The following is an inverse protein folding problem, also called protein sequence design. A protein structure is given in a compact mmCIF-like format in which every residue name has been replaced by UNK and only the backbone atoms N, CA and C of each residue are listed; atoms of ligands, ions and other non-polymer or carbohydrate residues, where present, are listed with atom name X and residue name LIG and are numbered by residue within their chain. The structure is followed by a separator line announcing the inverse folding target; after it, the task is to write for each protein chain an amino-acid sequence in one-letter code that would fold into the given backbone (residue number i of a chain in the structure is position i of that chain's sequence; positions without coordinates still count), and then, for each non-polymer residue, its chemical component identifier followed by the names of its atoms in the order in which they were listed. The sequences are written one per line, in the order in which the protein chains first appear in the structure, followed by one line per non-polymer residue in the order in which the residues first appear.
data_IF_371915198344
#
_entry.id   IF_371915198344
#
_cell.length_a   1.000
_cell.length_b   1.000
_cell.length_c   1.000
_cell.angle_alpha   90.00
_cell.angle_beta   90.00
_cell.angle_gamma   90.00
#
_symmetry.space_group_name_H-M   'P 1'
#
loop_
_entity.id
_entity.type
_entity.pdbx_description
1 polymer ?
#
# COMPACT_ATOMS: atom_id res chain seq x y z
N UNK A 1 -16.05 -9.51 -21.43
CA UNK A 1 -15.39 -9.36 -20.92
C UNK A 1 -15.24 -8.36 -20.02
N UNK A 2 -15.26 -8.70 -18.92
CA UNK A 2 -14.77 -7.42 -17.40
C UNK A 2 -13.25 -8.01 -16.82
N UNK A 3 -12.81 -6.77 -16.75
CA UNK A 3 -11.39 -6.30 -16.18
C UNK A 3 -11.46 -5.81 -14.55
N UNK A 4 -11.14 -6.33 -13.57
CA UNK A 4 -11.23 -5.72 -11.98
C UNK A 4 -9.79 -5.61 -11.80
N UNK A 5 -9.37 -3.97 -11.76
CA UNK A 5 -7.79 -3.69 -10.76
C UNK A 5 -8.25 -3.84 -9.49
N UNK A 6 -7.10 -3.92 -8.90
CA UNK A 6 -7.03 -3.79 -7.09
C UNK A 6 -8.27 -4.81 -6.76
N UNK A 7 -8.62 -5.92 -6.98
CA UNK A 7 -9.78 -6.63 -6.62
C UNK A 7 -9.65 -7.78 -5.47
N UNK A 8 -8.95 -7.17 -4.74
CA UNK A 8 -8.41 -7.83 -3.42
C UNK A 8 -8.90 -6.09 -2.41
N UNK A 9 -8.95 -5.19 -3.06
CA UNK A 9 -9.55 -4.26 -2.11
C UNK A 9 -10.84 -3.79 -2.63
N UNK A 10 -11.82 -4.53 -3.21
CA UNK A 10 -12.97 -4.53 -3.36
C UNK A 10 -14.03 -5.66 -2.73
N UNK A 11 -15.06 -4.97 -2.02
CA UNK A 11 -15.95 -6.09 -1.65
C UNK A 11 -16.80 -6.78 -2.59
N UNK A 12 -16.73 -8.11 -2.07
CA UNK A 12 -17.35 -9.17 -3.24
C UNK A 12 -18.65 -8.62 -3.20
N UNK A 13 -19.31 -8.27 -2.70
CA UNK A 13 -20.71 -7.95 -2.87
C UNK A 13 -20.94 -6.50 -4.30
N UNK A 14 -20.12 -5.49 -3.83
CA UNK A 14 -19.96 -4.68 -5.35
C UNK A 14 -19.35 -5.14 -6.43
N UNK A 15 -18.56 -6.44 -6.12
CA UNK A 15 -17.53 -6.70 -7.47
C UNK A 15 -19.42 -7.49 -8.18
N UNK A 16 -19.64 -8.55 -7.23
CA UNK A 16 -21.07 -9.20 -7.92
C UNK A 16 -22.24 -8.41 -8.59
N UNK A 17 -22.54 -7.54 -7.26
CA UNK A 17 -23.19 -6.37 -8.63
C UNK A 17 -23.35 -5.72 -9.58
N UNK A 18 -21.54 -5.35 -9.95
CA UNK A 18 -21.49 -5.12 -11.06
C UNK A 18 -21.01 -5.54 -12.40
N UNK A 19 -21.29 -7.43 -12.26
CA UNK A 19 -21.43 -8.25 -13.24
C UNK A 19 -22.56 -8.85 -13.67
N UNK A 20 -22.65 -8.26 -15.09
CA UNK A 20 -23.93 -8.89 -15.57
C UNK A 20 -24.16 -10.30 -16.03
N UNK A 21 -25.50 -10.70 -15.98
CA UNK A 21 -25.66 -12.09 -16.90
C UNK A 21 -24.75 -12.01 -18.31
N UNK A 22 -24.70 -11.30 -18.88
CA UNK A 22 -23.64 -11.13 -20.09
C UNK A 22 -22.15 -11.27 -19.90
N UNK A 23 -21.44 -11.20 -18.94
CA UNK A 23 -20.27 -11.56 -18.41
C UNK A 23 -19.90 -12.78 -19.06
N UNK A 24 -19.10 -13.42 -19.95
CA UNK A 24 -18.67 -14.60 -20.43
C UNK A 24 -16.38 -14.60 -19.82
N UNK A 25 -16.61 -13.59 -19.32
CA UNK A 25 -15.14 -13.91 -19.23
C UNK A 25 -14.66 -12.60 -17.82
N UNK A 26 -14.33 -12.98 -16.67
CA UNK A 26 -13.75 -12.20 -15.83
C UNK A 26 -12.62 -12.15 -15.39
N UNK A 27 -11.85 -11.06 -15.14
CA UNK A 27 -10.50 -11.18 -14.87
C UNK A 27 -9.84 -9.99 -13.96
N UNK A 28 -9.59 -10.78 -12.95
CA UNK A 28 -9.29 -10.04 -11.63
C UNK A 28 -7.87 -10.12 -11.14
N UNK A 29 -7.45 -8.53 -11.34
CA UNK A 29 -5.97 -8.19 -10.43
C UNK A 29 -6.18 -7.58 -9.32
N UNK A 30 -5.47 -8.17 -8.85
CA UNK A 30 -5.16 -7.52 -7.32
C UNK A 30 -4.03 -8.69 -6.26
N UNK A 31 -3.68 -7.83 -5.08
CA UNK A 31 -3.14 -8.68 -4.52
C UNK A 31 -3.39 -8.41 -2.97
N UNK A 32 -4.07 -10.05 -2.61
CA UNK A 32 -4.57 -10.98 -1.17
C UNK A 32 -3.76 -10.44 -0.37
N UNK A 33 -2.65 -10.11 -0.30
CA UNK A 33 -1.52 -9.71 0.87
C UNK A 33 -1.30 -8.67 1.47
N UNK A 34 -1.98 -7.25 0.49
CA UNK A 34 -2.26 -6.06 0.54
C UNK A 34 -3.56 -5.55 1.50
N UNK A 35 -3.91 -4.14 1.32
CA UNK A 35 -5.03 -4.09 1.93
C UNK A 35 -6.17 -5.02 1.60
N UNK A 36 -6.71 -4.97 2.43
CA UNK A 36 -8.48 -6.02 2.15
C UNK A 36 -9.24 -4.55 1.72
N UNK A 37 -10.71 -4.85 1.31
CA UNK A 37 -11.78 -3.95 1.43
C UNK A 37 -12.00 -3.49 2.84
N UNK A 38 -12.73 -1.76 3.12
CA UNK A 38 -12.32 -1.58 4.12
C UNK A 38 -14.40 -1.57 4.67
N UNK A 39 -14.79 -2.28 5.87
CA UNK A 39 -15.92 -2.10 5.96
C UNK A 39 -16.14 -1.04 6.81
N UNK A 40 -17.67 -0.38 6.47
CA UNK A 40 -18.69 0.48 7.58
C UNK A 40 -18.59 0.00 8.68
N UNK A 41 -18.48 -1.32 9.23
CA UNK A 41 -19.02 -2.05 10.46
C UNK A 41 -17.58 -2.59 10.88
N UNK A 42 -16.57 -2.77 11.91
CA UNK A 42 -15.71 -3.47 11.58
C UNK A 42 -16.12 -4.82 12.78
N UNK A 43 -17.31 -4.82 13.12
CA UNK A 43 -17.45 -6.24 14.11
C UNK A 43 -18.19 -7.23 12.86
N UNK A 44 -18.38 -6.61 11.47
CA UNK A 44 -18.62 -7.68 10.31
C UNK A 44 -17.47 -7.87 9.61
N UNK A 45 -16.75 -7.31 9.71
CA UNK A 45 -15.10 -7.79 9.21
C UNK A 45 -14.70 -8.73 10.17
N UNK A 46 -14.79 -8.48 11.11
CA UNK A 46 -13.98 -9.23 12.54
C UNK A 46 -14.75 -10.88 12.68
N UNK A 47 -16.21 -11.08 12.74
CA UNK A 47 -16.73 -11.91 13.03
C UNK A 47 -17.46 -12.93 12.12
N UNK A 48 -17.31 -11.88 10.51
CA UNK A 48 -18.11 -12.79 9.63
C UNK A 48 -17.35 -12.42 8.41
N UNK A 49 -16.20 -12.03 8.69
CA UNK A 49 -14.84 -12.42 7.42
C UNK A 49 -15.87 -11.13 6.12
N UNK A 50 -16.33 -10.57 6.23
CA UNK A 50 -17.19 -9.30 5.61
C UNK A 50 -16.18 -8.53 4.31
N UNK A 51 -15.04 -8.70 4.99
CA UNK A 51 -13.93 -7.75 4.28
C UNK A 51 -12.66 -9.19 3.71
N UNK A 52 -13.20 -9.95 3.42
CA UNK A 52 -12.79 -11.31 2.30
C UNK A 52 -13.64 -10.85 1.36
N UNK A 53 -12.23 -10.44 0.28
CA UNK A 53 -12.71 -9.95 -1.12
C UNK A 53 -12.96 -11.39 -2.26
N UNK A 54 -13.60 -10.96 -2.97
CA UNK A 54 -14.13 -12.28 -4.29
C UNK A 54 -12.52 -12.44 -4.44
N UNK A 55 -11.59 -11.86 -4.64
CA UNK A 55 -10.54 -12.40 -5.01
C UNK A 55 -9.93 -12.83 -4.31
N UNK A 56 -9.71 -12.67 -2.99
CA UNK A 56 -9.00 -13.49 -1.90
C UNK A 56 -9.82 -14.89 -1.61
N UNK A 57 -11.04 -14.76 -1.74
CA UNK A 57 -11.86 -15.93 -1.92
C UNK A 57 -11.65 -16.78 -2.66
N UNK A 58 -11.61 -16.36 -4.05
CA UNK A 58 -11.05 -17.37 -5.26
C UNK A 58 -9.92 -18.14 -4.91
N UNK A 59 -8.56 -17.33 -4.22
CA UNK A 59 -7.22 -17.78 -3.69
C UNK A 59 -7.29 -19.03 -2.94
N UNK A 60 -8.10 -18.75 -1.96
CA UNK A 60 -7.94 -19.34 -0.29
C UNK A 60 -9.24 -20.80 -1.10
N UNK A 61 -10.24 -20.77 -2.37
CA UNK A 61 -10.67 -22.30 -3.09
C UNK A 61 -9.86 -22.75 -3.93
N UNK A 62 -8.50 -22.30 -3.82
CA UNK A 62 -7.24 -22.65 -4.42
C UNK A 62 -7.68 -22.96 -5.97
N UNK A 63 -8.63 -21.74 -6.37
CA UNK A 63 -8.86 -21.30 -7.87
C UNK A 63 -6.93 -21.38 -8.13
N UNK A 64 -6.94 -21.15 -9.42
CA UNK A 64 -5.38 -20.83 -10.25
C UNK A 64 -5.59 -18.96 -10.22
N UNK A 65 -4.31 -19.32 -9.06
CA UNK A 65 -3.48 -17.46 -9.15
C UNK A 65 -2.70 -17.28 -10.06
N UNK A 66 -2.04 -16.43 -10.80
CA UNK A 66 -0.66 -16.37 -11.45
C UNK A 66 0.17 -15.28 -10.91
N UNK A 67 0.88 -15.10 -10.28
CA UNK A 67 1.53 -14.17 -9.12
C UNK A 67 3.18 -13.53 -10.02
N UNK A 68 2.96 -12.15 -10.52
CA UNK A 68 3.89 -11.74 -10.98
C UNK A 68 4.94 -11.52 -10.15
N UNK A 69 6.04 -12.20 -10.08
CA UNK A 69 7.12 -11.89 -9.31
C UNK A 69 7.93 -11.03 -9.28
N UNK A 70 8.18 -10.38 -9.85
CA UNK A 70 9.33 -9.64 -10.49
C UNK A 70 9.16 -7.82 -10.53
N UNK A 71 9.41 -7.11 -9.48
CA UNK A 71 9.34 -5.96 -9.32
C UNK A 71 10.20 -5.12 -9.81
N UNK A 72 9.65 -3.39 -10.50
CA UNK A 72 10.16 -2.60 -11.42
C UNK A 72 10.28 -1.45 -10.64
N UNK A 73 9.69 -1.26 -9.55
CA UNK A 73 9.32 0.19 -8.97
C UNK A 73 10.42 0.49 -7.62
N UNK A 74 10.28 -0.02 -6.64
CA UNK A 74 11.26 -0.08 -5.59
C UNK A 74 12.51 -0.16 -5.49
N UNK A 75 13.79 0.34 -5.08
CA UNK A 75 15.17 0.00 -4.29
C UNK A 75 15.28 -1.21 -4.28
N UNK A 76 16.37 -2.36 -3.93
CA UNK A 76 16.34 -3.23 -3.08
C UNK A 76 16.51 -3.46 -1.75
N UNK A 77 17.11 -2.10 -1.78
CA UNK A 77 16.95 -1.74 -0.02
C UNK A 77 15.52 -1.94 0.60
N UNK A 78 14.57 -1.24 -0.08
CA UNK A 78 13.20 -0.94 0.17
C UNK A 78 12.58 -2.47 -0.11
N UNK A 79 12.64 -3.34 -0.87
CA UNK A 79 12.16 -4.17 -1.00
C UNK A 79 12.37 -5.67 0.14
N UNK A 80 13.92 -5.22 0.86
CA UNK A 80 13.89 -6.69 1.66
C UNK A 80 13.03 -6.31 2.67
N UNK A 81 12.50 -4.96 3.30
CA UNK A 81 11.42 -5.16 4.31
C UNK A 81 10.46 -5.57 4.10
N UNK A 82 9.81 -6.07 2.81
CA UNK A 82 8.68 -6.46 2.99
C UNK A 82 8.87 -8.16 2.38
N UNK A 83 10.17 -8.50 1.70
CA UNK A 83 10.51 -10.10 1.77
C UNK A 83 11.79 -10.60 2.36
N UNK A 84 11.14 -11.57 3.57
CA UNK A 84 10.67 -12.54 3.18
C UNK A 84 9.07 -12.18 3.92
N UNK A 85 8.83 -11.16 4.62
CA UNK A 85 7.98 -11.56 5.28
C UNK A 85 6.63 -10.89 5.10
N UNK A 86 6.20 -10.78 4.22
CA UNK A 86 5.31 -10.04 3.92
C UNK A 86 5.36 -10.85 2.68
N UNK A 87 6.21 -11.24 1.58
CA UNK A 87 6.44 -11.95 0.12
C UNK A 87 6.90 -13.14 0.06
N UNK A 88 6.93 -14.50 0.03
CA UNK A 88 7.98 -15.39 0.25
C UNK A 88 9.20 -14.75 -0.88
N UNK A 89 8.86 -14.63 -2.40
CA UNK A 89 9.25 -14.45 -3.41
C UNK A 89 9.15 -13.25 -4.00
N UNK A 90 10.17 -12.53 -4.29
CA UNK A 90 10.13 -10.77 -5.19
C UNK A 90 11.36 -10.70 -5.86
N UNK A 91 11.47 -10.66 -7.01
CA UNK A 91 13.06 -10.41 -7.21
C UNK A 91 13.26 -9.23 -7.77
N UNK A 92 14.15 -8.80 -7.30
CA UNK A 92 14.41 -7.21 -8.23
C UNK A 92 14.38 -7.20 -9.59
N UNK A 93 13.96 -6.86 -10.69
CA UNK A 93 14.42 -6.49 -12.23
C UNK A 93 15.76 -5.68 -12.29
N UNK A 94 16.52 -5.88 -12.66
CA UNK A 94 17.89 -5.02 -13.45
C UNK A 94 18.06 -3.69 -13.31
N UNK A 95 16.36 -3.00 -13.77
CA UNK A 95 15.92 -1.87 -13.63
C UNK A 95 16.46 -0.76 -12.21
N UNK A 96 16.25 -1.70 -11.37
CA UNK A 96 16.38 -1.22 -9.77
C UNK A 96 16.93 -1.17 -9.15
N UNK A 97 18.27 -1.60 -9.83
CA UNK A 97 19.66 -1.73 -9.04
C UNK A 97 20.32 -0.19 -9.10
N UNK A 98 20.17 0.47 -10.45
CA UNK A 98 20.92 1.79 -10.89
C UNK A 98 20.09 3.05 -10.31
N UNK A 99 19.55 2.49 -9.10
CA UNK A 99 18.63 4.12 -8.72
C UNK A 99 19.39 5.31 -8.22
N UNK A 100 19.27 6.72 -8.49
CA UNK A 100 20.54 8.07 -8.19
C UNK A 100 20.33 7.71 -6.44
N UNK A 101 21.37 7.86 -5.88
CA UNK A 101 21.04 8.38 -4.45
C UNK A 101 20.01 9.51 -4.31
N UNK A 102 19.63 9.44 -3.14
CA UNK A 102 18.86 10.39 -2.39
C UNK A 102 19.49 12.03 -2.40
N UNK A 103 19.19 13.08 -2.89
CA UNK A 103 20.69 14.27 -2.95
C UNK A 103 20.27 14.65 -1.61
N UNK A 104 21.56 14.73 -0.95
CA UNK A 104 21.53 16.01 0.24
C UNK A 104 21.74 14.68 1.64
N UNK A 105 21.08 13.17 1.59
CA UNK A 105 21.15 12.48 2.72
C UNK A 105 21.89 11.57 2.36
N UNK A 106 22.55 10.83 3.79
CA UNK A 106 23.81 9.81 3.70
C UNK A 106 22.98 8.53 3.59
N UNK A 107 21.79 8.73 3.41
CA UNK A 107 20.82 6.83 3.18
C UNK A 107 19.81 7.54 2.46
N UNK A 108 19.30 6.74 1.67
CA UNK A 108 18.12 6.74 0.87
C UNK A 108 16.96 5.77 1.88
N UNK A 109 17.09 5.39 3.11
CA UNK A 109 16.24 4.91 3.52
C UNK A 109 16.25 4.93 5.00
N UNK A 110 15.81 5.22 5.97
CA UNK A 110 16.37 5.39 7.37
C UNK A 110 14.74 5.64 8.01
N UNK A 111 14.98 5.34 9.97
CA UNK A 111 14.07 5.40 10.53
C UNK A 111 14.60 6.92 11.44
N UNK A 112 13.39 7.53 11.60
CA UNK A 112 13.39 9.04 12.22
C UNK A 112 13.00 8.25 13.82
N UNK A 113 13.37 8.34 14.59
CA UNK A 113 12.54 8.27 16.24
C UNK A 113 12.87 9.53 16.86
N UNK A 114 11.64 9.69 17.88
CA UNK A 114 11.23 10.82 18.67
C UNK A 114 10.70 9.98 19.64
N UNK A 115 10.85 11.01 20.72
CA UNK A 115 9.80 10.60 22.35
C UNK A 115 8.88 12.09 22.26
N UNK A 116 8.31 12.35 21.52
CA UNK A 116 7.15 13.29 21.65
C UNK A 116 5.62 13.03 21.34
N UNK A 117 5.13 13.58 22.07
CA UNK A 117 3.43 12.69 22.46
C UNK A 117 2.75 13.45 21.23
N UNK A 118 1.88 12.65 20.91
CA UNK A 118 0.23 12.83 19.88
C UNK A 118 -0.29 13.95 20.90
N UNK A 119 -1.24 14.99 20.18
CA UNK A 119 -2.20 15.89 20.68
C UNK A 119 -3.39 14.97 20.65
N UNK A 120 -3.81 15.10 21.58
CA UNK A 120 -5.59 14.34 21.98
C UNK A 120 -6.56 15.48 21.04
N UNK A 121 -6.93 15.10 20.44
CA UNK A 121 -8.24 15.56 19.57
C UNK A 121 -9.40 15.22 20.34
N UNK A 122 -10.21 15.84 21.20
CA UNK A 122 -11.46 15.41 21.68
C UNK A 122 -12.42 15.33 21.02
N UNK A 123 -12.93 15.92 19.62
CA UNK A 123 -14.08 15.61 18.85
C UNK A 123 -13.49 14.44 17.47
N UNK A 124 -12.29 13.66 17.28
CA UNK A 124 -12.16 13.09 16.58
C UNK A 124 -11.55 11.87 16.50
N UNK A 125 -11.52 10.64 15.76
CA UNK A 125 -10.23 9.53 15.88
C UNK A 125 -9.43 9.37 15.82
N UNK A 126 -9.43 10.64 14.80
CA UNK A 126 -7.73 11.43 14.22
C UNK A 126 -6.68 11.79 15.52
N UNK A 127 -5.48 11.17 15.19
CA UNK A 127 -4.23 12.23 16.00
C UNK A 127 -3.71 13.06 15.43
N UNK A 128 -2.86 13.73 15.88
CA UNK A 128 -1.60 14.63 15.68
C UNK A 128 -0.25 14.86 15.73
N UNK A 129 0.69 14.74 15.68
CA UNK A 129 1.90 15.05 15.92
C UNK A 129 2.48 16.31 15.33
N UNK A 130 2.46 17.49 15.88
CA UNK A 130 3.23 18.46 15.27
C UNK A 130 4.68 18.90 15.06
N UNK A 131 5.27 17.67 15.73
CA UNK A 131 7.09 17.74 15.82
C UNK A 131 7.26 16.79 14.93
N UNK A 132 6.28 15.62 14.30
CA UNK A 132 6.46 15.32 13.20
C UNK A 132 6.09 15.88 11.59
N UNK A 133 5.53 16.67 11.81
CA UNK A 133 4.41 17.90 10.75
C UNK A 133 5.63 18.19 10.28
N UNK A 134 6.26 19.19 11.14
CA UNK A 134 7.34 20.44 11.04
C UNK A 134 8.54 19.72 10.35
N UNK A 135 8.56 18.38 11.26
CA UNK A 135 10.25 17.93 10.51
C UNK A 135 9.89 17.64 9.17
N UNK A 136 8.87 17.15 9.17
CA UNK A 136 8.04 16.62 7.53
C UNK A 136 8.40 17.69 6.67
N UNK A 137 7.83 18.69 7.34
CA UNK A 137 7.23 19.45 5.88
C UNK A 137 8.84 20.62 5.85
N UNK A 138 9.94 20.39 6.88
CA UNK A 138 11.03 21.21 6.89
C UNK A 138 12.06 20.40 5.49
N UNK A 139 12.02 19.01 5.93
CA UNK A 139 12.85 18.18 4.90
C UNK A 139 11.92 17.94 3.84
N UNK A 140 10.90 18.15 3.80
CA UNK A 140 10.39 17.84 2.24
C UNK A 140 11.18 19.04 1.58
N UNK A 141 11.15 20.82 1.99
CA UNK A 141 11.56 21.67 1.91
C UNK A 141 12.97 21.94 2.04
N UNK A 142 13.90 20.66 2.30
CA UNK A 142 15.05 20.73 1.84
C UNK A 142 15.54 19.81 0.99
N UNK A 143 14.52 18.50 0.51
CA UNK A 143 14.83 18.02 -0.56
C UNK A 143 14.38 18.76 -1.81
N UNK A 144 13.21 19.55 -1.65
CA UNK A 144 13.13 20.50 -2.85
C UNK A 144 14.05 21.66 -3.17
N UNK A 145 14.77 22.05 -1.65
CA UNK A 145 15.81 23.23 -2.31
C UNK A 145 17.64 21.74 -2.49
N UNK A 146 17.47 21.03 -2.55
CA UNK A 146 18.39 19.92 -3.37
C UNK A 146 17.96 19.51 -4.59
N UNK A 147 16.96 20.36 -5.45
CA UNK A 147 16.49 20.48 -6.85
C UNK A 147 15.68 19.22 -6.96
N UNK A 148 14.69 18.74 -6.02
CA UNK A 148 13.96 17.83 -5.90
C UNK A 148 12.65 18.70 -6.89
N UNK A 149 11.64 17.91 -7.21
CA UNK A 149 10.04 18.92 -7.72
C UNK A 149 9.31 18.24 -6.82
N UNK A 150 8.16 18.92 -6.26
CA UNK A 150 7.02 18.66 -5.57
C UNK A 150 6.36 17.87 -5.94
N UNK A 151 6.34 17.37 -6.79
CA UNK A 151 5.90 15.87 -7.15
C UNK A 151 6.80 14.56 -7.53
N UNK A 152 7.47 15.19 -6.80
CA UNK A 152 8.64 13.82 -6.62
C UNK A 152 8.56 13.24 -4.81
N UNK A 153 8.04 14.64 -4.35
CA UNK A 153 8.23 14.05 -2.68
C UNK A 153 6.67 13.97 -2.50
N UNK A 154 6.25 12.75 -2.14
CA UNK A 154 5.53 12.50 -1.21
C UNK A 154 5.28 12.32 0.59
N UNK A 155 4.41 12.89 1.23
CA UNK A 155 4.18 12.97 2.76
C UNK A 155 3.17 11.93 2.98
N UNK A 156 2.91 10.68 3.16
CA UNK A 156 2.37 9.64 3.69
C UNK A 156 2.00 9.46 4.91
N UNK A 157 0.47 9.47 5.90
CA UNK A 157 0.28 9.82 6.87
C UNK A 157 -1.33 9.02 7.30
N UNK A 158 -1.14 8.06 8.15
CA UNK A 158 -2.14 7.61 8.53
C UNK A 158 -3.69 8.05 9.55
N UNK A 159 -3.17 9.49 9.61
CA UNK A 159 -3.49 10.68 10.32
C UNK A 159 -3.61 11.90 10.06
#
# INVERSE_FOLDING_TARGET
IVVVEEAAEVLEAHLVSSLTRHCQHLILIGDHKQLRPNNAVYKLAKNFNFNISLFERMVNNEIPCYTLNEQHRMRPEIASLITPSIYNELKNHISVYNREHIRGVTKNMFFLNHNIYEKEVEENSSKSNDHEARFLIMFARYLILQGYKTDQVTILTTY
#
